data_IF_909298448120
#
_entry.id   IF_909298448120
#
_cell.length_a   1.000
_cell.length_b   1.000
_cell.length_c   1.000
_cell.angle_alpha   90.00
_cell.angle_beta   90.00
_cell.angle_gamma   90.00
#
_symmetry.space_group_name_H-M   'P 1'
#
loop_
_entity.id
_entity.type
_entity.pdbx_description
1 polymer ?
#
# COMPACT_ATOMS: atom_id res chain seq x y z
N UNK A 1 -17.45 16.11 -14.56
CA UNK A 1 -15.47 16.98 -13.47
C UNK A 1 -16.30 18.42 -13.53
N UNK A 2 -16.13 18.14 -12.35
CA UNK A 2 -16.15 19.62 -11.55
C UNK A 2 -15.05 20.49 -11.93
N UNK A 3 -15.79 22.14 -12.28
CA UNK A 3 -14.43 22.89 -12.30
C UNK A 3 -13.87 22.97 -11.26
N UNK A 4 -12.20 23.36 -11.84
CA UNK A 4 -11.82 23.95 -10.70
C UNK A 4 -12.12 25.17 -9.90
N UNK A 5 -11.99 25.18 -8.63
CA UNK A 5 -12.29 26.62 -7.86
C UNK A 5 -10.81 27.74 -7.73
N UNK A 6 -9.47 27.13 -8.21
CA UNK A 6 -8.70 28.19 -7.64
C UNK A 6 -7.44 26.65 -7.76
N UNK A 7 -6.18 27.05 -7.93
CA UNK A 7 -5.13 26.41 -8.44
C UNK A 7 -4.84 25.95 -9.36
N UNK A 8 -4.05 24.77 -9.70
CA UNK A 8 -3.72 24.26 -11.21
C UNK A 8 -3.86 22.77 -11.29
N UNK A 9 -4.32 21.70 -12.19
CA UNK A 9 -4.64 20.72 -12.40
C UNK A 9 -3.51 20.73 -13.52
N UNK A 10 -2.32 19.41 -13.56
CA UNK A 10 -1.54 18.95 -15.14
C UNK A 10 -1.86 17.42 -15.22
N UNK A 11 -1.81 17.21 -16.12
CA UNK A 11 -1.65 15.99 -16.90
C UNK A 11 -0.82 15.31 -17.93
N UNK A 12 0.76 14.79 -17.47
CA UNK A 12 1.90 14.67 -18.37
C UNK A 12 2.18 16.17 -18.41
N UNK A 13 2.38 17.11 -17.72
CA UNK A 13 2.89 18.52 -17.84
C UNK A 13 1.81 19.47 -18.46
N UNK A 14 0.78 19.13 -18.90
CA UNK A 14 -0.28 19.70 -19.97
C UNK A 14 -1.44 20.37 -18.86
N UNK A 15 -1.85 21.60 -18.87
CA UNK A 15 -2.56 21.95 -17.68
C UNK A 15 -4.36 21.31 -18.48
N UNK A 16 -4.88 21.21 -17.30
CA UNK A 16 -6.08 20.03 -18.01
C UNK A 16 -6.85 21.15 -18.57
N UNK A 17 -6.93 22.66 -18.66
CA UNK A 17 -7.75 23.29 -18.94
C UNK A 17 -7.48 23.43 -20.77
N UNK A 18 -5.99 23.37 -20.97
CA UNK A 18 -5.29 22.96 -22.29
C UNK A 18 -6.08 21.54 -22.76
N UNK A 19 -6.85 20.66 -22.12
CA UNK A 19 -7.14 18.99 -22.68
C UNK A 19 -7.93 18.98 -23.38
N UNK A 20 -8.46 18.53 -24.18
CA UNK A 20 -10.34 19.08 -24.85
C UNK A 20 -10.78 18.03 -23.62
N UNK A 21 -12.24 18.48 -23.21
CA UNK A 21 -13.34 17.89 -22.59
C UNK A 21 -13.53 16.12 -23.19
N UNK A 22 -13.88 16.04 -24.21
CA UNK A 22 -13.65 14.97 -25.15
C UNK A 22 -12.82 14.07 -25.22
N UNK A 23 -11.51 14.24 -24.60
CA UNK A 23 -10.24 13.37 -24.63
C UNK A 23 -9.63 13.18 -23.10
N UNK A 24 -10.09 14.25 -22.41
CA UNK A 24 -9.57 13.59 -20.72
C UNK A 24 -10.62 12.47 -20.51
N UNK A 25 -11.88 11.86 -20.55
CA UNK A 25 -12.47 10.73 -20.54
C UNK A 25 -11.15 9.05 -21.21
N UNK A 26 -10.78 9.90 -21.91
CA UNK A 26 -10.10 8.74 -22.95
C UNK A 26 -8.58 8.34 -21.85
N UNK A 27 -8.22 9.21 -20.98
CA UNK A 27 -7.21 9.69 -20.44
C UNK A 27 -6.99 8.84 -19.16
N UNK A 28 -8.61 8.80 -18.77
CA UNK A 28 -8.58 8.28 -17.03
C UNK A 28 -9.74 7.19 -17.16
N UNK A 29 -9.25 6.43 -16.97
CA UNK A 29 -10.26 4.89 -16.42
C UNK A 29 -10.65 5.38 -14.46
N UNK A 30 -11.88 4.53 -14.60
CA UNK A 30 -12.80 5.40 -13.06
C UNK A 30 -13.31 4.24 -12.70
N UNK A 31 -13.22 4.11 -11.55
CA UNK A 31 -14.03 2.98 -10.67
C UNK A 31 -15.17 3.56 -9.76
N UNK A 32 -15.92 3.39 -9.77
CA UNK A 32 -16.69 3.79 -8.79
C UNK A 32 -16.93 3.24 -7.39
N UNK A 33 -17.54 3.24 -6.58
CA UNK A 33 -17.92 2.70 -5.44
C UNK A 33 -18.63 1.45 -5.35
N UNK A 34 -19.41 1.26 -6.33
CA UNK A 34 -20.90 -0.03 -6.38
C UNK A 34 -20.25 -0.42 -8.06
N UNK A 35 -19.38 -0.60 -8.34
CA UNK A 35 -19.25 -1.00 -9.60
C UNK A 35 -19.43 -0.28 -10.63
N UNK A 36 -20.47 0.39 -10.75
CA UNK A 36 -21.61 1.03 -11.73
C UNK A 36 -21.70 0.82 -12.86
N UNK A 37 -21.68 -0.74 -13.27
CA UNK A 37 -21.84 -0.92 -14.40
C UNK A 37 -23.52 -0.55 -14.96
N UNK A 38 -23.51 -0.85 -16.43
CA UNK A 38 -24.12 -0.57 -17.30
C UNK A 38 -25.59 -1.92 -16.94
N UNK A 39 -27.08 -1.96 -16.44
CA UNK A 39 -27.55 -3.02 -15.89
C UNK A 39 -28.36 -3.74 -17.48
N UNK A 40 -28.15 -2.91 -18.68
CA UNK A 40 -28.87 -3.48 -19.88
C UNK A 40 -27.84 -3.82 -20.97
N UNK A 41 -26.81 -3.82 -20.23
CA UNK A 41 -25.47 -4.20 -21.23
C UNK A 41 -25.01 -5.39 -20.56
N UNK A 42 -24.14 -6.64 -21.34
CA UNK A 42 -23.64 -7.86 -20.84
C UNK A 42 -22.15 -7.18 -19.94
N UNK A 43 -21.44 -8.06 -19.27
CA UNK A 43 -20.46 -7.84 -18.91
C UNK A 43 -19.25 -7.79 -19.57
N UNK A 44 -19.32 -8.32 -21.19
CA UNK A 44 -18.47 -8.15 -22.27
C UNK A 44 -18.85 -6.60 -22.37
N UNK A 45 -19.58 -6.43 -22.90
CA UNK A 45 -20.37 -5.15 -23.27
C UNK A 45 -19.99 -4.17 -22.11
N UNK A 46 -20.21 -3.67 -20.88
CA UNK A 46 -19.83 -3.37 -20.17
C UNK A 46 -18.01 -2.91 -20.36
N UNK A 47 -17.23 -3.87 -20.19
CA UNK A 47 -16.25 -4.18 -20.33
C UNK A 47 -15.78 -3.07 -21.60
N UNK A 48 -15.96 -3.78 -22.59
CA UNK A 48 -15.52 -2.90 -23.83
C UNK A 48 -15.85 -1.37 -24.09
N UNK A 49 -16.71 -1.51 -23.65
CA UNK A 49 -17.63 0.41 -23.87
C UNK A 49 -16.54 1.47 -23.80
N UNK A 50 -15.34 1.24 -22.85
CA UNK A 50 -14.20 1.98 -23.17
C UNK A 50 -13.75 2.47 -24.32
N UNK A 51 -13.19 1.01 -24.94
CA UNK A 51 -12.38 0.55 -26.17
C UNK A 51 -13.43 1.07 -27.13
N UNK A 52 -14.75 0.77 -27.25
CA UNK A 52 -15.34 1.06 -28.38
C UNK A 52 -15.65 2.59 -28.84
N UNK A 53 -15.14 3.43 -27.60
CA UNK A 53 -15.25 5.11 -27.74
C UNK A 53 -14.37 5.30 -28.58
N UNK A 54 -12.79 4.77 -27.75
CA UNK A 54 -11.60 5.27 -28.15
C UNK A 54 -11.17 4.37 -29.84
N UNK A 55 -12.41 3.31 -30.23
CA UNK A 55 -12.24 2.83 -31.46
C UNK A 55 -11.41 1.56 -31.88
N UNK A 56 -11.51 1.08 -30.96
CA UNK A 56 -10.72 -0.22 -31.08
C UNK A 56 -11.18 -1.10 -32.09
N UNK A 57 -10.53 -1.92 -32.98
CA UNK A 57 -10.88 -2.81 -33.34
C UNK A 57 -12.02 -4.59 -33.12
N UNK A 58 -12.82 -5.21 -33.50
CA UNK A 58 -13.51 -5.97 -32.69
C UNK A 58 -12.85 -7.01 -32.31
N UNK A 59 -12.00 -7.32 -33.19
CA UNK A 59 -10.86 -8.26 -32.52
C UNK A 59 -10.20 -7.99 -31.50
N UNK A 60 -9.54 -6.73 -31.18
CA UNK A 60 -9.07 -6.68 -29.79
C UNK A 60 -9.49 -6.22 -28.78
N UNK A 61 -10.88 -6.11 -28.86
CA UNK A 61 -11.97 -5.99 -28.28
C UNK A 61 -12.35 -7.05 -26.87
N UNK A 62 -12.11 -8.13 -28.18
CA UNK A 62 -12.65 -9.82 -27.64
C UNK A 62 -11.67 -10.24 -26.90
N UNK A 63 -10.20 -9.86 -27.05
CA UNK A 63 -8.54 -10.15 -27.05
C UNK A 63 -8.54 -9.68 -25.32
N UNK A 64 -8.70 -8.39 -25.42
CA UNK A 64 -9.04 -7.34 -24.23
C UNK A 64 -9.71 -7.90 -22.94
N UNK A 65 -10.80 -7.81 -23.46
CA UNK A 65 -11.90 -8.26 -22.19
C UNK A 65 -11.31 -9.60 -21.61
N UNK A 66 -11.03 -10.69 -22.14
CA UNK A 66 -10.42 -11.80 -22.20
C UNK A 66 -9.35 -11.69 -20.75
N UNK A 67 -8.67 -11.13 -21.29
CA UNK A 67 -7.63 -10.44 -20.52
C UNK A 67 -8.14 -10.06 -19.44
N UNK A 68 -9.03 -8.43 -19.18
CA UNK A 68 -9.45 -8.33 -18.22
C UNK A 68 -10.08 -8.83 -17.12
N UNK A 69 -10.85 -9.88 -17.80
CA UNK A 69 -11.52 -10.76 -17.08
C UNK A 69 -10.93 -11.87 -16.46
N UNK A 70 -9.76 -12.40 -16.85
CA UNK A 70 -8.59 -13.15 -16.09
C UNK A 70 -8.13 -12.33 -15.38
N UNK A 71 -7.97 -11.27 -14.96
CA UNK A 71 -7.17 -9.91 -14.31
C UNK A 71 -7.94 -9.66 -13.01
N UNK A 72 -9.24 -10.15 -13.26
CA UNK A 72 -10.10 -9.83 -12.46
C UNK A 72 -10.58 -11.12 -11.43
N UNK A 73 -10.01 -12.14 -11.91
CA UNK A 73 -10.13 -13.43 -11.57
C UNK A 73 -11.88 -13.80 -11.69
N UNK A 74 -12.22 -13.51 -13.02
CA UNK A 74 -13.72 -14.08 -13.61
C UNK A 74 -13.84 -14.89 -15.04
N UNK A 75 -13.81 -16.23 -14.85
CA UNK A 75 -13.61 -16.89 -16.36
C UNK A 75 -14.43 -16.42 -17.50
N UNK A 76 -14.03 -15.73 -18.83
CA UNK A 76 -14.50 -15.13 -19.33
C UNK A 76 -15.48 -16.08 -20.05
N UNK A 77 -15.40 -17.69 -20.06
CA UNK A 77 -16.44 -18.66 -20.65
C UNK A 77 -17.64 -18.50 -20.07
N UNK A 78 -17.73 -18.41 -18.50
CA UNK A 78 -18.99 -18.17 -17.44
C UNK A 78 -19.43 -17.30 -17.72
N UNK A 79 -18.61 -16.16 -17.43
CA UNK A 79 -18.79 -14.68 -17.12
C UNK A 79 -19.21 -13.43 -18.46
N UNK A 80 -18.93 -13.41 -19.07
CA UNK A 80 -18.54 -12.54 -20.55
C UNK A 80 -20.00 -12.24 -20.82
N UNK A 81 -21.10 -13.40 -21.16
CA UNK A 81 -22.29 -13.20 -21.56
C UNK A 81 -23.87 -12.76 -20.45
N UNK A 82 -22.74 -12.71 -18.62
CA UNK A 82 -24.08 -12.55 -18.28
C UNK A 82 -24.48 -10.76 -18.11
N UNK A 83 -25.02 -10.63 -17.36
CA UNK A 83 -25.79 -9.32 -17.36
C UNK A 83 -25.53 -9.18 -15.29
N UNK A 84 -25.24 -7.65 -15.09
CA UNK A 84 -24.60 -7.26 -13.80
C UNK A 84 -26.17 -7.97 -12.74
N UNK A 85 -27.08 -7.81 -13.00
CA UNK A 85 -28.11 -8.67 -12.06
C UNK A 85 -27.38 -10.53 -11.75
N UNK A 86 -27.14 -10.98 -12.42
CA UNK A 86 -26.80 -12.12 -12.32
C UNK A 86 -25.20 -12.22 -11.75
N UNK A 87 -24.49 -10.82 -11.31
CA UNK A 87 -23.56 -10.98 -10.13
C UNK A 87 -23.64 -10.49 -8.49
N UNK A 88 -22.84 -11.15 -8.05
CA UNK A 88 -22.79 -10.65 -6.42
C UNK A 88 -21.85 -9.55 -6.72
N UNK A 89 -22.08 -8.26 -5.60
CA UNK A 89 -21.67 -7.48 -5.30
C UNK A 89 -19.88 -7.16 -5.88
N UNK A 90 -19.55 -7.93 -5.00
CA UNK A 90 -18.12 -8.21 -5.65
C UNK A 90 -17.74 -8.69 -6.85
N UNK A 91 -18.39 -9.28 -7.47
CA UNK A 91 -17.68 -9.43 -8.85
C UNK A 91 -18.25 -8.02 -9.46
N UNK A 92 -19.27 -7.84 -9.51
CA UNK A 92 -19.48 -6.54 -10.06
C UNK A 92 -18.83 -5.64 -10.00
N UNK A 93 -18.03 -5.06 -8.78
CA UNK A 93 -16.90 -4.18 -8.36
C UNK A 93 -15.87 -4.99 -9.11
N UNK A 94 -15.61 -6.02 -9.46
CA UNK A 94 -14.16 -6.76 -10.13
C UNK A 94 -14.43 -6.22 -11.69
N UNK A 95 -15.46 -6.50 -12.05
CA UNK A 95 -15.86 -6.07 -13.69
C UNK A 95 -16.09 -4.32 -13.95
N UNK A 96 -16.38 -3.81 -12.86
CA UNK A 96 -15.98 -2.25 -13.05
C UNK A 96 -14.46 -1.65 -12.83
N UNK A 97 -13.98 -2.75 -12.10
CA UNK A 97 -12.13 -2.77 -12.11
C UNK A 97 -12.06 -2.92 -13.49
N UNK A 98 -12.28 -4.17 -14.33
CA UNK A 98 -11.72 -4.64 -15.59
C UNK A 98 -12.31 -3.39 -16.93
N UNK A 99 -12.92 -3.21 -16.42
CA UNK A 99 -13.99 -1.62 -17.02
C UNK A 99 -12.63 -0.72 -17.49
N UNK A 100 -12.36 -0.34 -16.27
CA UNK A 100 -11.46 0.74 -16.05
C UNK A 100 -9.80 0.62 -16.60
N UNK A 101 -9.29 -0.45 -16.75
CA UNK A 101 -8.21 -0.85 -17.27
C UNK A 101 -8.17 -0.73 -18.94
N UNK A 102 -9.48 -1.16 -19.05
CA UNK A 102 -9.95 -2.36 -20.79
C UNK A 102 -9.19 -1.22 -21.99
N UNK A 103 -9.45 0.10 -21.89
CA UNK A 103 -8.45 1.23 -22.99
C UNK A 103 -7.39 1.46 -22.51
N UNK A 104 -6.76 0.60 -21.49
CA UNK A 104 -5.24 0.79 -20.97
C UNK A 104 -4.92 2.23 -20.93
N UNK A 105 -5.07 3.19 -20.09
CA UNK A 105 -5.50 4.82 -19.50
C UNK A 105 -4.34 5.01 -19.08
N UNK A 106 -3.33 5.71 -19.13
CA UNK A 106 -2.46 6.30 -18.39
C UNK A 106 -2.79 6.71 -16.77
N UNK A 107 -3.83 7.27 -16.30
CA UNK A 107 -4.26 7.17 -15.29
C UNK A 107 -5.76 6.57 -14.58
N UNK A 108 -5.50 5.88 -13.40
CA UNK A 108 -6.88 5.37 -13.63
C UNK A 108 -7.59 5.85 -11.72
N UNK A 109 -8.26 6.15 -11.51
CA UNK A 109 -8.90 6.77 -10.48
C UNK A 109 -9.93 5.29 -9.94
N UNK A 110 -9.84 5.31 -8.86
CA UNK A 110 -10.81 4.55 -8.54
C UNK A 110 -11.71 4.65 -6.60
N UNK A 111 -12.53 4.53 -6.31
CA UNK A 111 -13.53 5.04 -5.22
C UNK A 111 -14.02 4.04 -4.68
N UNK A 112 -12.84 3.33 -3.27
CA UNK A 112 -13.13 2.39 -2.51
C UNK A 112 -13.59 1.17 -3.61
N UNK A 113 -12.34 1.10 -4.21
CA UNK A 113 -12.50 -0.14 -5.53
C UNK A 113 -12.30 -1.48 -4.39
N UNK A 114 -12.13 -1.90 -3.36
CA UNK A 114 -11.98 -3.27 -2.60
C UNK A 114 -13.14 -3.23 -1.33
N UNK A 115 -14.03 -2.14 -1.43
CA UNK A 115 -15.13 -2.37 -0.25
C UNK A 115 -16.10 -3.37 -0.30
N UNK A 116 -16.45 -4.14 -1.36
CA UNK A 116 -17.40 -5.36 -1.51
C UNK A 116 -16.56 -6.47 -1.72
N UNK A 117 -15.34 -7.00 -1.49
CA UNK A 117 -14.68 -7.51 -1.50
C UNK A 117 -14.90 -8.98 -0.35
N UNK A 118 -14.79 -9.97 -0.53
CA UNK A 118 -14.30 -11.10 0.54
C UNK A 118 -12.92 -10.64 0.63
N UNK A 119 -12.09 -11.26 2.37
CA UNK A 119 -10.86 -11.18 2.55
C UNK A 119 -9.87 -11.53 1.52
N UNK A 120 -10.17 -12.68 0.73
CA UNK A 120 -9.02 -13.49 -0.12
C UNK A 120 -9.21 -12.81 -1.78
N UNK A 121 -10.34 -12.76 -2.56
CA UNK A 121 -10.52 -11.89 -3.07
C UNK A 121 -10.23 -10.82 -3.08
N UNK A 122 -9.92 -10.03 -1.94
CA UNK A 122 -9.34 -8.25 -2.02
C UNK A 122 -7.80 -8.62 -2.42
N UNK A 123 -7.46 -9.95 -1.41
CA UNK A 123 -5.46 -9.72 -1.28
C UNK A 123 -5.03 -9.90 -2.47
N UNK A 124 -5.75 -11.44 -3.34
CA UNK A 124 -5.35 -11.27 -4.90
C UNK A 124 -5.70 -10.20 -5.55
N UNK A 125 -6.77 -9.44 -5.63
CA UNK A 125 -7.02 -8.31 -6.45
C UNK A 125 -5.87 -6.90 -6.32
N UNK A 126 -5.26 -6.79 -5.16
CA UNK A 126 -4.71 -5.89 -4.96
C UNK A 126 -3.27 -6.65 -5.10
N UNK A 127 -3.07 -7.51 -5.32
CA UNK A 127 -1.87 -8.25 -5.89
C UNK A 127 -1.50 -7.38 -7.78
N UNK A 128 -3.10 -8.11 -8.13
CA UNK A 128 -3.07 -8.03 -9.60
C UNK A 128 -2.66 -6.62 -9.99
N UNK A 129 -3.85 -5.66 -9.45
CA UNK A 129 -3.66 -3.61 -9.75
C UNK A 129 -1.81 -3.44 -9.37
N UNK A 130 -1.45 -4.14 -8.00
CA UNK A 130 0.00 -3.55 -7.66
C UNK A 130 0.95 -4.06 -9.27
N UNK A 131 0.54 -5.23 -9.53
CA UNK A 131 1.27 -6.05 -10.60
C UNK A 131 1.30 -5.15 -12.28
N UNK A 132 -0.10 -4.94 -12.22
CA UNK A 132 -0.81 -3.93 -13.37
C UNK A 132 0.10 -2.80 -13.42
N UNK A 133 0.44 -1.81 -12.23
CA UNK A 133 0.83 -0.07 -12.42
C UNK A 133 2.44 -0.24 -12.36
N UNK A 134 3.46 -1.81 -11.58
CA UNK A 134 4.49 -1.83 -11.61
C UNK A 134 4.66 -1.97 -13.08
N UNK A 135 4.43 -3.09 -13.84
CA UNK A 135 4.81 -3.33 -14.86
C UNK A 135 4.21 -2.52 -16.18
N UNK A 136 3.17 -1.43 -15.98
CA UNK A 136 2.51 -0.29 -17.01
C UNK A 136 2.89 0.22 -16.53
N UNK A 137 3.50 0.97 -15.73
CA UNK A 137 4.54 2.65 -15.06
C UNK A 137 2.86 3.80 -14.98
N UNK A 138 1.47 2.74 -14.71
CA UNK A 138 0.64 3.96 -14.57
C UNK A 138 0.63 4.74 -13.09
N UNK A 139 -0.11 5.88 -13.87
CA UNK A 139 -0.47 6.27 -12.35
C UNK A 139 -2.38 5.97 -12.16
N UNK A 140 -2.01 5.45 -10.54
CA UNK A 140 -3.00 4.87 -10.01
C UNK A 140 -3.41 5.67 -8.98
N UNK A 141 -5.01 6.37 -8.39
CA UNK A 141 -5.11 7.31 -7.86
C UNK A 141 -6.41 6.70 -6.92
N UNK A 142 -6.54 6.05 -5.73
CA UNK A 142 -7.42 5.19 -5.14
C UNK A 142 -8.08 6.00 -3.72
N UNK A 143 -9.04 6.12 -3.42
CA UNK A 143 -9.67 6.18 -1.88
C UNK A 143 -10.41 4.98 -1.50
N UNK A 144 -9.60 5.15 -0.08
CA UNK A 144 -10.06 4.58 0.76
C UNK A 144 -10.44 4.72 2.18
N UNK A 145 -11.26 4.12 3.48
CA UNK A 145 -11.16 4.19 4.71
C UNK A 145 -9.83 3.25 5.16
N UNK A 146 -9.64 2.17 4.44
CA UNK A 146 -8.86 0.80 5.17
C UNK A 146 -7.51 1.18 4.83
N UNK A 147 -6.14 2.21 6.16
CA UNK A 147 -4.89 2.02 6.23
C UNK A 147 -3.97 0.63 5.54
N UNK A 148 -4.90 -0.42 5.83
CA UNK A 148 -4.02 -1.09 5.32
C UNK A 148 -4.03 -1.71 4.20
N UNK A 149 -4.77 -1.26 3.48
CA UNK A 149 -4.80 -1.08 1.63
C UNK A 149 -3.63 0.14 1.64
N UNK A 150 -3.56 1.14 1.61
CA UNK A 150 -2.81 2.21 1.70
C UNK A 150 -1.74 2.16 1.95
N UNK A 151 -1.28 1.39 3.04
CA UNK A 151 0.15 1.05 3.46
C UNK A 151 0.56 -0.15 2.16
N UNK A 152 -0.21 -0.76 2.09
CA UNK A 152 -0.09 -2.23 0.84
C UNK A 152 0.03 -1.55 -0.35
N UNK A 153 -0.35 -0.89 -0.66
CA UNK A 153 -0.46 -0.09 -2.53
C UNK A 153 0.37 0.71 -2.86
N UNK A 154 0.33 1.85 -2.16
CA UNK A 154 0.70 3.37 -2.22
C UNK A 154 1.85 3.43 -2.17
N UNK A 155 2.31 4.31 -3.56
CA UNK A 155 3.79 4.70 -2.99
C UNK A 155 3.57 6.33 -2.17
N UNK A 156 2.93 6.93 -2.09
CA UNK A 156 2.51 8.40 -1.38
C UNK A 156 0.74 8.03 -0.70
N UNK A 157 0.45 8.57 0.06
CA UNK A 157 -0.73 8.68 0.95
C UNK A 157 -0.72 10.20 1.11
N UNK A 158 -2.18 10.25 0.72
CA UNK A 158 -2.83 11.72 1.06
C UNK A 158 -3.79 11.42 2.39
N UNK A 159 -3.42 11.79 3.34
CA UNK A 159 -4.53 12.17 4.59
C UNK A 159 -5.13 13.13 4.47
N UNK A 160 -6.68 13.66 4.19
CA UNK A 160 -7.46 14.34 4.08
C UNK A 160 -8.27 14.31 5.68
N UNK A 161 -8.12 15.73 6.40
CA UNK A 161 -9.12 16.17 7.44
C UNK A 161 -10.20 17.05 7.45
N UNK A 162 -10.92 17.93 7.05
CA UNK A 162 -11.78 18.81 7.03
C UNK A 162 -12.23 19.50 5.48
N UNK A 163 -11.77 18.58 4.53
CA UNK A 163 -11.84 19.37 3.41
C UNK A 163 -9.89 19.70 3.31
N UNK A 164 -9.24 19.05 3.74
CA UNK A 164 -7.66 20.43 3.64
C UNK A 164 -6.85 18.51 3.79
N UNK A 165 -5.41 19.04 2.80
CA UNK A 165 -4.61 18.02 3.42
C UNK A 165 -4.11 17.79 4.96
N UNK A 166 -4.00 16.90 5.80
CA UNK A 166 -3.34 16.93 7.14
C UNK A 166 -2.08 16.29 6.44
N UNK A 167 -1.32 15.55 5.96
CA UNK A 167 -0.35 15.23 5.53
C UNK A 167 -0.04 14.13 4.29
N UNK A 168 0.57 14.05 3.27
CA UNK A 168 0.87 13.73 2.27
C UNK A 168 2.50 13.41 1.77
N UNK A 169 2.25 11.70 2.02
CA UNK A 169 3.79 11.45 1.98
C UNK A 169 4.00 9.94 2.17
N UNK A 170 4.99 9.44 2.16
CA UNK A 170 5.33 7.61 2.04
C UNK A 170 4.65 7.45 2.84
N UNK A 171 4.47 5.81 2.93
CA UNK A 171 3.71 5.04 3.67
C UNK A 171 4.46 5.05 5.26
N UNK A 172 6.08 4.88 4.92
CA UNK A 172 7.08 4.39 5.92
C UNK A 172 7.21 5.77 6.73
N UNK A 173 6.71 7.31 6.31
CA UNK A 173 7.15 8.55 6.75
C UNK A 173 6.05 8.91 7.35
N UNK A 174 4.76 8.35 7.04
CA UNK A 174 3.27 8.70 8.24
C UNK A 174 3.25 8.00 8.79
N UNK A 175 3.63 6.13 8.77
CA UNK A 175 3.60 5.78 10.27
C UNK A 175 5.31 5.84 11.13
N UNK A 176 6.30 7.12 10.39
CA UNK A 176 6.95 7.02 11.95
C UNK A 176 6.97 8.28 12.29
N UNK A 177 6.49 9.34 11.52
CA UNK A 177 6.91 10.76 11.72
C UNK A 177 4.97 11.20 11.57
N UNK A 178 4.02 10.98 12.07
CA UNK A 178 2.42 11.63 11.86
C UNK A 178 2.62 13.18 12.01
N UNK A 179 2.16 13.71 11.25
CA UNK A 179 2.24 15.07 11.36
C UNK A 179 1.31 16.07 12.77
N UNK A 180 -0.02 15.35 12.86
CA UNK A 180 -0.40 15.47 13.77
C UNK A 180 -1.14 14.56 14.89
N UNK A 181 -1.97 14.62 15.81
CA UNK A 181 -2.70 13.93 17.02
C UNK A 181 -4.03 12.92 16.07
N UNK A 182 -4.34 13.59 14.71
CA UNK A 182 -5.60 13.05 14.37
C UNK A 182 -4.93 12.32 13.19
N UNK A 183 -3.60 12.07 12.19
CA UNK A 183 -3.02 11.36 11.83
C UNK A 183 -2.38 10.33 12.72
N UNK A 184 -1.76 10.43 14.07
CA UNK A 184 -1.29 9.35 14.51
C UNK A 184 -3.06 8.81 15.03
N UNK A 185 -3.95 9.18 15.42
CA UNK A 185 -5.44 8.37 15.68
C UNK A 185 -5.95 7.57 14.81
N UNK A 186 -5.61 8.22 13.17
CA UNK A 186 -6.32 7.46 12.25
C UNK A 186 -5.37 6.31 11.83
N UNK A 187 -4.00 6.23 11.73
CA UNK A 187 -3.46 5.61 11.58
C UNK A 187 -3.32 3.90 12.39
N UNK A 188 -3.67 4.62 13.85
CA UNK A 188 -3.36 3.68 14.91
C UNK A 188 -2.16 3.21 15.84
N UNK A 189 -1.75 3.49 16.95
CA UNK A 189 -0.58 3.39 17.79
C UNK A 189 0.01 2.27 17.73
N UNK A 190 -0.14 1.18 16.81
CA UNK A 190 0.61 0.02 16.84
C UNK A 190 0.76 -0.42 15.36
N UNK A 191 -0.13 0.52 14.67
CA UNK A 191 0.42 -0.19 12.99
C UNK A 191 1.80 0.01 12.18
N UNK A 192 2.45 0.52 12.92
CA UNK A 192 4.19 0.56 12.51
C UNK A 192 4.63 -0.65 13.18
N UNK A 193 4.52 -1.66 14.11
CA UNK A 193 4.98 -2.64 14.86
C UNK A 193 4.47 -3.71 13.43
N UNK A 194 2.96 -3.48 13.09
CA UNK A 194 2.34 -4.18 12.43
C UNK A 194 2.75 -4.41 10.90
N UNK A 195 3.88 -3.75 10.73
CA UNK A 195 4.09 -3.40 9.40
C UNK A 195 6.05 -3.11 9.45
N UNK A 196 6.59 -4.50 10.02
CA UNK A 196 8.28 -4.48 10.65
C UNK A 196 9.30 -4.19 9.15
N UNK A 197 8.78 -4.33 8.05
CA UNK A 197 9.76 -4.12 6.85
C UNK A 197 9.71 -2.25 7.10
N UNK A 198 9.00 -1.87 7.36
CA UNK A 198 9.35 -0.31 7.42
C UNK A 198 10.18 0.00 8.80
N UNK A 199 10.60 -1.25 9.75
CA UNK A 199 11.34 -0.51 10.83
C UNK A 199 12.68 -1.02 10.85
N UNK A 200 13.74 -0.11 10.74
CA UNK A 200 14.86 -0.03 10.85
C UNK A 200 15.70 -0.26 12.07
N UNK A 201 16.78 -1.04 12.24
CA UNK A 201 17.23 -1.19 13.91
C UNK A 201 17.93 0.49 13.91
N UNK A 202 17.86 1.37 12.99
CA UNK A 202 18.31 2.39 13.77
C UNK A 202 16.89 3.49 14.66
N UNK A 203 15.86 2.32 14.54
CA UNK A 203 14.42 3.04 15.14
C UNK A 203 13.95 2.35 16.07
N UNK A 204 14.85 1.20 16.27
CA UNK A 204 14.46 0.32 17.82
C UNK A 204 15.88 0.23 18.64
N UNK A 205 16.81 0.54 18.32
CA UNK A 205 18.22 0.27 18.89
C UNK A 205 18.29 1.42 20.18
N UNK A 206 18.91 1.02 21.05
CA UNK A 206 19.31 2.02 22.04
C UNK A 206 20.67 2.93 21.88
N UNK A 207 20.65 4.50 21.75
CA UNK A 207 21.53 4.92 20.99
C UNK A 207 23.09 5.39 21.91
N UNK A 208 22.76 4.51 23.16
CA UNK A 208 23.96 4.03 24.64
C UNK A 208 23.24 3.04 24.90
N UNK A 209 23.71 2.07 23.81
CA UNK A 209 24.06 0.63 24.85
C UNK A 209 24.48 0.96 26.73
N UNK A 210 24.49 -0.33 26.86
CA UNK A 210 25.27 -0.94 28.12
C UNK A 210 26.62 -1.51 28.02
N UNK A 211 27.49 -1.04 28.24
CA UNK A 211 28.71 -1.76 27.77
C UNK A 211 29.56 -2.46 29.04
N UNK A 212 30.75 -3.24 28.96
CA UNK A 212 31.67 -3.45 29.46
C UNK A 212 32.90 -3.54 29.46
N UNK A 213 34.46 -3.57 29.36
CA UNK A 213 35.42 -4.10 29.24
C UNK A 213 35.36 -5.05 29.07
N UNK A 214 36.37 -5.59 28.41
CA UNK A 214 36.40 -6.49 28.04
C UNK A 214 38.22 -7.02 29.33
N UNK A 215 38.29 -8.17 30.03
CA UNK A 215 38.89 -8.73 31.09
C UNK A 215 38.18 -8.11 32.51
N UNK A 216 36.76 -7.37 32.61
CA UNK A 216 36.25 -7.48 33.68
C UNK A 216 35.49 -8.76 34.39
N UNK A 217 35.05 -8.65 35.48
CA UNK A 217 34.21 -10.17 36.04
C UNK A 217 32.99 -10.49 35.70
N UNK A 218 32.40 -11.61 36.04
CA UNK A 218 31.01 -12.04 35.70
C UNK A 218 30.01 -11.00 36.65
N UNK A 219 30.64 -11.12 38.18
CA UNK A 219 29.76 -10.55 38.84
C UNK A 219 29.73 -9.38 38.62
N UNK A 220 31.26 -8.09 38.22
CA UNK A 220 30.63 -7.25 37.62
C UNK A 220 29.93 -6.87 36.40
N UNK A 221 29.38 -7.59 35.84
CA UNK A 221 28.60 -7.72 34.37
C UNK A 221 27.46 -7.80 35.29
N UNK A 222 26.87 -8.70 35.78
CA UNK A 222 26.09 -9.01 36.32
C UNK A 222 25.56 -7.56 37.08
N UNK A 223 25.80 -7.22 38.20
CA UNK A 223 25.73 -5.99 38.74
C UNK A 223 25.71 -4.60 37.82
N UNK A 224 25.82 -4.55 36.68
CA UNK A 224 25.81 -3.60 35.58
C UNK A 224 24.67 -4.12 35.38
N UNK A 225 24.30 -4.90 34.81
CA UNK A 225 23.07 -5.64 34.03
C UNK A 225 21.81 -5.18 35.19
N UNK A 226 22.03 -5.75 36.49
CA UNK A 226 20.71 -5.81 37.32
C UNK A 226 20.54 -4.12 37.58
N UNK A 227 21.47 -3.45 37.94
CA UNK A 227 21.21 -1.84 37.98
C UNK A 227 20.97 -1.34 36.99
N UNK A 228 20.96 -1.62 35.43
CA UNK A 228 20.52 -0.76 34.64
C UNK A 228 19.13 -1.83 34.02
N UNK A 229 18.37 -2.83 34.71
CA UNK A 229 16.99 -4.17 34.21
C UNK A 229 17.93 -4.42 32.50
N UNK A 230 18.56 -4.61 32.07
CA UNK A 230 19.17 -4.75 31.10
C UNK A 230 19.75 -6.32 31.18
N UNK A 231 19.06 -7.53 30.37
CA UNK A 231 19.94 -8.90 29.86
C UNK A 231 20.74 -8.98 29.32
N UNK A 232 21.55 -7.77 28.59
CA UNK A 232 22.81 -7.77 27.80
C UNK A 232 23.54 -6.82 27.37
N UNK A 233 25.32 -6.99 27.82
CA UNK A 233 26.37 -6.07 27.83
C UNK A 233 26.76 -6.39 26.56
N UNK A 234 27.23 -5.31 25.79
CA UNK A 234 28.42 -4.98 24.06
C UNK A 234 29.59 -5.10 25.39
N UNK A 235 30.47 -6.19 24.88
CA UNK A 235 32.06 -6.09 24.89
C UNK A 235 32.88 -5.51 24.68
N UNK A 236 33.32 -4.49 24.89
CA UNK A 236 34.80 -3.23 24.00
C UNK A 236 35.82 -3.67 24.68
N UNK A 237 36.68 -3.33 23.83
CA UNK A 237 38.03 -3.06 24.10
C UNK A 237 38.66 -2.33 24.76
N UNK A 238 39.93 -1.74 24.48
CA UNK A 238 40.51 -0.58 25.09
C UNK A 238 40.43 0.79 24.01
N UNK A 239 40.17 0.25 22.88
CA UNK A 239 40.19 0.97 21.79
C UNK A 239 38.80 1.54 21.18
N UNK A 240 37.66 1.15 22.79
CA UNK A 240 36.25 1.10 22.08
C UNK A 240 35.44 0.27 20.89
N UNK A 241 36.28 -0.63 20.98
CA UNK A 241 35.80 -1.82 19.29
C UNK A 241 35.01 -2.93 19.99
N UNK A 242 33.67 -3.03 19.33
CA UNK A 242 32.88 -4.16 20.08
C UNK A 242 33.60 -5.68 19.59
N UNK A 243 33.59 -5.94 21.05
CA UNK A 243 34.32 -7.15 20.92
C UNK A 243 33.23 -8.65 20.84
N UNK A 244 32.47 -8.35 21.06
CA UNK A 244 30.99 -9.03 21.35
C UNK A 244 29.85 -8.62 22.39
N UNK A 245 28.84 -9.49 22.06
CA UNK A 245 27.80 -8.91 23.37
C UNK A 245 28.04 -10.53 24.27
N UNK A 246 27.50 -10.17 26.07
CA UNK A 246 27.41 -11.35 26.54
C UNK A 246 25.85 -11.27 27.14
N UNK A 247 25.06 -12.51 27.55
CA UNK A 247 24.28 -12.45 27.88
C UNK A 247 23.84 -12.69 29.15
N UNK A 248 22.72 -12.57 30.23
CA UNK A 248 22.55 -12.34 31.59
C UNK A 248 22.45 -14.34 31.73
N UNK A 249 21.89 -14.81 30.57
CA UNK A 249 21.69 -16.30 30.55
C UNK A 249 22.79 -17.29 30.45
N UNK A 250 23.61 -16.66 29.64
CA UNK A 250 25.25 -17.10 29.68
C UNK A 250 26.14 -16.98 30.68
N UNK A 251 25.60 -15.50 32.14
CA UNK A 251 26.29 -16.21 32.86
C UNK A 251 25.98 -16.58 34.22
N UNK A 252 24.99 -17.15 34.25
CA UNK A 252 24.25 -18.23 35.19
C UNK A 252 24.44 -19.48 34.93
N UNK A 253 25.54 -19.84 36.36
CA UNK A 253 25.98 -21.15 36.21
C UNK A 253 27.32 -20.83 35.97
N UNK A 254 28.46 -19.93 36.01
CA UNK A 254 29.91 -19.31 35.95
C UNK A 254 30.27 -19.21 37.34
N UNK A 255 31.38 -19.06 37.54
CA UNK A 255 32.26 -18.95 38.62
C UNK A 255 32.01 -16.93 38.69
N UNK A 256 31.95 -16.39 39.03
CA UNK A 256 31.58 -14.94 39.70
C UNK A 256 32.96 -14.52 39.70
N UNK A 257 34.20 -14.90 39.54
CA UNK A 257 35.62 -14.36 39.36
C UNK A 257 35.55 -14.64 37.95
N UNK A 258 35.40 -15.37 37.24
CA UNK A 258 35.49 -15.60 35.88
C UNK A 258 35.94 -14.41 34.77
N UNK A 259 36.80 -13.79 34.11
CA UNK A 259 36.74 -12.64 33.61
C UNK A 259 35.61 -12.62 31.83
N UNK A 260 35.35 -11.94 31.57
CA UNK A 260 34.37 -11.55 30.28
C UNK A 260 35.12 -11.58 28.89
#
# INVERSE_FOLDING_TARGET
>A
LLPLRGGSLSIDGIPVEQIKVQDLPKKVGYVVQSGGLFPHLTVEENIALTMQIARFSKEAIRDRVDKMLKMVNLDPEIYRGQYPSQLSGGQQQRVGIARAFAANPPIVLMDEPFSALDPMTRAELQNEIHDLQTKAQKTVVFVTHDMDEAIKLADRICIIQDGKVAQCDTPENILKHPANQYVTEFIGANRLWANPEYIRAADIMRRRPFTISKGRTVIQALQIMRHNSVDSLLVLDKGQTLLGVVWLEELIGKREADPI
#
